data_IF_349067879256
#
_entry.id   IF_349067879256
#
_cell.length_a   1.000
_cell.length_b   1.000
_cell.length_c   1.000
_cell.angle_alpha   90.00
_cell.angle_beta   90.00
_cell.angle_gamma   90.00
#
_symmetry.space_group_name_H-M   'P 1'
#
loop_
_entity.id
_entity.type
_entity.pdbx_description
1 polymer ?
#
# COMPACT_ATOMS: atom_id res chain seq x y z
N UNK A 1 31.32 7.53 -6.42
CA UNK A 1 30.60 7.67 -4.94
C UNK A 1 29.25 8.26 -4.63
N UNK A 2 29.01 7.67 -4.33
CA UNK A 2 26.91 7.84 -4.13
C UNK A 2 27.36 8.28 -2.83
N UNK A 3 26.93 9.58 -2.22
CA UNK A 3 26.95 10.26 -0.25
C UNK A 3 25.95 9.80 -0.43
N UNK A 4 25.51 9.26 1.18
CA UNK A 4 24.95 9.07 2.51
C UNK A 4 23.64 9.74 2.58
N UNK A 5 22.17 9.08 2.26
CA UNK A 5 21.39 9.60 2.91
C UNK A 5 21.25 8.17 4.24
N UNK A 6 21.95 9.10 4.91
CA UNK A 6 20.99 9.46 6.68
C UNK A 6 20.31 10.30 6.60
N UNK A 7 19.35 10.17 5.95
CA UNK A 7 17.88 10.75 6.02
C UNK A 7 17.88 10.68 7.47
N UNK A 8 17.00 11.03 8.78
CA UNK A 8 16.30 10.97 10.00
C UNK A 8 15.03 9.49 9.43
N UNK A 9 15.73 8.43 9.75
CA UNK A 9 14.81 7.10 9.45
C UNK A 9 13.72 7.23 9.96
N UNK A 10 13.22 8.07 11.27
CA UNK A 10 12.10 8.06 12.16
C UNK A 10 11.03 8.44 11.47
N UNK A 11 10.83 9.00 10.51
CA UNK A 11 9.41 9.12 9.69
C UNK A 11 9.60 9.11 8.15
N UNK A 12 9.71 8.22 7.32
CA UNK A 12 9.41 8.49 5.56
C UNK A 12 8.38 8.30 5.41
N UNK A 13 8.07 9.88 4.90
CA UNK A 13 6.40 9.33 3.92
C UNK A 13 6.80 8.79 2.56
N UNK A 14 5.65 7.99 2.46
CA UNK A 14 6.12 7.19 0.89
C UNK A 14 4.51 7.52 -0.23
N UNK A 15 4.65 7.57 -0.89
CA UNK A 15 3.47 8.26 -2.20
C UNK A 15 3.48 7.01 -3.05
N UNK A 16 1.64 6.40 -2.64
CA UNK A 16 1.95 5.44 -4.06
C UNK A 16 2.54 3.75 -3.44
N UNK A 17 2.10 3.00 -4.13
CA UNK A 17 2.44 1.90 -4.25
C UNK A 17 4.20 1.30 -4.17
N UNK A 18 4.71 2.19 -5.52
CA UNK A 18 5.78 1.65 -5.61
C UNK A 18 6.75 2.00 -4.73
N UNK A 19 6.60 3.15 -3.95
CA UNK A 19 7.62 3.67 -2.59
C UNK A 19 7.39 2.47 -1.98
N UNK A 20 6.04 2.05 -1.67
CA UNK A 20 5.24 1.64 -0.47
C UNK A 20 6.32 0.18 -0.85
N UNK A 21 6.02 -0.52 -2.14
CA UNK A 21 6.70 -2.09 -2.27
C UNK A 21 8.51 -1.57 -2.20
N UNK A 22 8.82 -0.56 -2.60
CA UNK A 22 10.33 -0.35 -2.62
C UNK A 22 11.02 -0.54 -0.65
N UNK A 23 10.10 0.36 0.07
CA UNK A 23 10.26 0.57 1.66
C UNK A 23 10.22 -0.44 1.89
N UNK A 24 9.13 -1.50 1.74
CA UNK A 24 8.92 -2.83 2.28
C UNK A 24 10.12 -4.01 2.20
N UNK A 25 11.25 -3.72 1.01
CA UNK A 25 12.60 -4.34 1.16
C UNK A 25 13.19 -4.16 2.33
N UNK A 26 13.53 -2.76 2.61
CA UNK A 26 14.05 -1.81 4.06
C UNK A 26 13.54 -2.13 5.00
N UNK A 27 12.09 -2.35 5.33
CA UNK A 27 11.63 -2.75 6.45
C UNK A 27 11.67 -4.46 6.43
N UNK A 28 11.82 -5.24 5.95
CA UNK A 28 12.39 -6.65 6.39
C UNK A 28 13.81 -6.84 6.41
N UNK A 29 14.85 -5.78 5.53
CA UNK A 29 16.05 -6.17 5.97
C UNK A 29 16.53 -5.35 7.58
N UNK A 30 15.43 -4.20 8.23
CA UNK A 30 15.46 -3.71 9.72
C UNK A 30 15.43 -4.51 10.71
N UNK A 31 14.16 -5.50 10.16
CA UNK A 31 13.79 -6.65 10.73
C UNK A 31 14.33 -7.69 10.96
N UNK A 32 15.17 -8.17 10.03
CA UNK A 32 16.07 -9.39 9.79
C UNK A 32 17.30 -9.06 10.94
N UNK A 33 17.20 -7.41 11.09
CA UNK A 33 18.47 -6.93 12.33
C UNK A 33 17.91 -6.72 13.60
N UNK A 34 16.63 -7.21 13.62
CA UNK A 34 15.93 -7.36 14.96
C UNK A 34 15.46 -5.70 15.56
N UNK A 35 15.33 -4.95 14.33
CA UNK A 35 14.75 -3.45 14.61
C UNK A 35 13.34 -3.39 14.43
N UNK A 36 12.47 -3.38 15.36
CA UNK A 36 11.14 -3.39 14.96
C UNK A 36 10.73 -2.29 13.81
N UNK A 37 10.80 -2.33 12.05
CA UNK A 37 10.34 -1.37 11.51
C UNK A 37 9.10 -2.02 11.10
N UNK A 38 8.05 -0.96 10.63
CA UNK A 38 6.96 -1.22 10.12
C UNK A 38 6.43 -0.15 9.21
N UNK A 39 5.44 -0.27 7.59
CA UNK A 39 4.88 0.87 6.75
C UNK A 39 3.40 1.14 7.66
N UNK A 40 2.81 1.79 7.80
CA UNK A 40 1.87 2.73 8.48
C UNK A 40 1.05 3.27 7.16
N UNK A 41 0.10 2.14 6.21
CA UNK A 41 -0.21 2.95 5.04
C UNK A 41 -1.70 3.97 5.86
N UNK A 42 -1.99 4.53 4.61
CA UNK A 42 -3.23 5.50 5.15
C UNK A 42 -3.65 5.86 3.55
N UNK A 43 -4.83 5.47 3.36
CA UNK A 43 -5.70 5.21 2.01
C UNK A 43 -6.63 6.83 2.14
N UNK A 44 -6.09 7.51 1.67
CA UNK A 44 -7.56 8.76 1.41
C UNK A 44 -8.69 8.49 0.86
N UNK A 45 -9.11 7.41 0.45
CA UNK A 45 -10.17 6.91 -0.52
C UNK A 45 -11.14 5.98 0.23
N UNK A 46 -10.47 5.88 1.71
CA UNK A 46 -11.21 5.21 2.63
C UNK A 46 -11.85 6.18 3.38
N UNK A 47 -13.36 5.76 3.38
CA UNK A 47 -14.11 6.70 4.85
C UNK A 47 -13.58 6.80 5.57
N UNK A 48 -13.08 5.37 6.41
CA UNK A 48 -12.75 4.69 7.13
C UNK A 48 -11.06 5.29 7.85
N UNK A 49 -10.12 5.74 6.86
CA UNK A 49 -8.92 6.58 7.16
C UNK A 49 -8.10 5.09 7.80
N UNK A 50 -8.22 4.05 7.04
CA UNK A 50 -7.52 2.84 7.77
C UNK A 50 -6.34 3.05 8.15
N UNK A 51 -5.83 3.15 9.28
CA UNK A 51 -4.42 2.80 9.14
C UNK A 51 -4.16 1.73 9.60
N UNK A 52 -3.24 0.54 8.16
CA UNK A 52 -3.14 -0.61 8.58
C UNK A 52 -1.59 -0.78 8.08
N UNK A 53 -0.62 -1.23 9.98
CA UNK A 53 0.75 -1.77 9.78
C UNK A 53 0.89 -2.97 8.88
N UNK A 54 2.28 -2.57 7.99
CA UNK A 54 2.41 -3.66 6.85
C UNK A 54 3.52 -4.02 7.45
N UNK A 55 4.56 -4.84 8.03
CA UNK A 55 5.75 -5.74 8.68
C UNK A 55 6.53 -6.58 8.11
N UNK A 56 5.70 -6.97 6.73
CA UNK A 56 6.44 -7.98 5.45
C UNK A 56 5.74 -7.79 4.40
N UNK A 57 6.23 -8.13 3.07
CA UNK A 57 5.62 -8.24 1.74
C UNK A 57 4.35 -8.91 2.14
N UNK A 58 3.92 -10.19 2.51
CA UNK A 58 2.59 -10.91 2.88
C UNK A 58 1.78 -9.84 3.15
N UNK A 59 1.95 -8.98 4.33
CA UNK A 59 0.93 -8.03 4.77
C UNK A 59 0.54 -7.33 3.60
N UNK A 60 1.54 -6.65 2.60
CA UNK A 60 1.50 -5.90 1.77
C UNK A 60 0.10 -6.46 0.77
N UNK A 61 1.03 -7.92 0.17
CA UNK A 61 0.00 -8.75 -0.35
C UNK A 61 -1.48 -9.07 -0.11
N UNK A 62 -1.36 -9.38 1.30
CA UNK A 62 -3.01 -9.65 1.97
C UNK A 62 -4.00 -8.01 1.76
N UNK A 63 -2.91 -6.84 2.37
CA UNK A 63 -3.66 -5.49 1.59
C UNK A 63 -4.30 -4.95 0.38
N UNK A 64 -3.75 -5.26 -0.39
CA UNK A 64 -4.17 -5.64 -1.99
C UNK A 64 -5.38 -6.55 -1.86
N UNK A 65 -4.80 -7.81 -1.89
CA UNK A 65 -6.05 -8.66 -2.00
C UNK A 65 -7.30 -8.54 -1.33
N UNK A 66 -7.38 -7.69 -0.41
CA UNK A 66 -8.27 -7.37 0.48
C UNK A 66 -9.15 -6.15 -0.03
N UNK A 67 -8.28 -4.90 -0.74
CA UNK A 67 -8.77 -4.01 -0.99
C UNK A 67 -9.21 -4.06 -2.75
N UNK A 68 -8.47 -5.03 -2.88
CA UNK A 68 -9.56 -5.51 -4.49
C UNK A 68 -10.33 -6.58 -4.24
N UNK A 69 -10.79 -7.02 -3.58
CA UNK A 69 -11.88 -8.22 -3.60
C UNK A 69 -13.01 -7.29 -2.98
N UNK A 70 -12.56 -6.03 -1.91
CA UNK A 70 -13.63 -5.06 -1.77
C UNK A 70 -14.29 -4.67 -2.80
N UNK A 71 -13.47 -3.83 -3.90
CA UNK A 71 -13.46 -3.15 -4.57
C UNK A 71 -14.63 -4.05 -5.67
N UNK A 72 -14.38 -5.40 -5.93
CA UNK A 72 -14.88 -5.77 -6.57
C UNK A 72 -16.36 -6.24 -6.26
N UNK A 73 -16.47 -6.53 -5.14
CA UNK A 73 -17.80 -6.59 -4.43
C UNK A 73 -18.91 -5.37 -4.38
N UNK A 74 -17.85 -4.62 -4.31
CA UNK A 74 -18.83 -3.06 -4.51
C UNK A 74 -19.31 -2.95 -5.84
N UNK A 75 -18.42 -3.04 -6.90
CA UNK A 75 -18.81 -3.70 -8.20
C UNK A 75 -20.18 -3.91 -8.40
N UNK A 76 -19.87 -5.86 -7.75
CA UNK A 76 -21.19 -6.76 -7.91
C UNK A 76 -22.32 -5.83 -7.30
N UNK A 77 -22.25 -5.49 -6.17
CA UNK A 77 -23.69 -5.29 -5.47
C UNK A 77 -24.07 -3.57 -5.91
N UNK A 78 -23.56 -2.93 -7.10
CA UNK A 78 -24.00 -1.98 -7.44
C UNK A 78 -24.92 -2.37 -8.99
N UNK A 79 -25.07 -3.62 -9.22
CA UNK A 79 -26.04 -4.08 -10.47
C UNK A 79 -25.23 -3.89 -11.59
N UNK A 80 -23.87 -4.02 -11.95
CA UNK A 80 -23.02 -3.31 -13.11
C UNK A 80 -23.27 -5.10 -14.05
N UNK A 81 -23.71 -4.12 -15.84
CA UNK A 81 -23.76 -5.18 -16.78
C UNK A 81 -22.23 -6.24 -17.01
N UNK A 82 -22.96 -7.30 -17.50
CA UNK A 82 -21.21 -7.98 -17.55
C UNK A 82 -20.32 -7.41 -18.12
N UNK A 83 -20.51 -6.68 -19.56
CA UNK A 83 -19.73 -5.78 -20.17
C UNK A 83 -18.62 -4.96 -19.40
N UNK A 84 -19.56 -3.82 -18.41
CA UNK A 84 -18.77 -3.27 -17.85
C UNK A 84 -18.32 -3.59 -16.80
N UNK A 85 -18.87 -4.84 -16.08
CA UNK A 85 -17.85 -5.58 -15.38
C UNK A 85 -16.12 -6.16 -16.02
N UNK A 86 -16.53 -7.05 -17.33
CA UNK A 86 -14.88 -6.62 -18.02
C UNK A 86 -13.83 -5.95 -17.94
N UNK A 87 -14.81 -4.17 -18.05
CA UNK A 87 -14.34 -3.17 -18.52
C UNK A 87 -13.92 -2.62 -17.14
N UNK A 88 -14.34 -2.61 -15.93
CA UNK A 88 -14.12 -2.42 -14.05
C UNK A 88 -12.94 -2.97 -13.90
N UNK A 89 -12.78 -4.85 -14.35
CA UNK A 89 -11.62 -5.53 -13.98
C UNK A 89 -10.22 -4.58 -14.70
N UNK A 90 -10.32 -4.39 -15.81
CA UNK A 90 -9.35 -4.29 -16.61
C UNK A 90 -9.12 -2.52 -15.79
N UNK A 91 -9.75 -1.49 -15.88
CA UNK A 91 -9.60 -0.51 -15.13
C UNK A 91 -9.19 -0.41 -13.76
N UNK A 92 -9.86 -1.55 -12.53
CA UNK A 92 -9.66 -1.84 -11.41
C UNK A 92 -7.74 -1.61 -11.47
N UNK A 93 -7.15 -2.74 -12.53
CA UNK A 93 -5.78 -2.53 -12.06
C UNK A 93 -5.05 -1.19 -12.25
N UNK A 94 -5.54 -0.22 -13.19
CA UNK A 94 -5.18 1.09 -13.17
C UNK A 94 -6.05 2.38 -12.17
N UNK A 95 -6.99 2.06 -11.43
CA UNK A 95 -7.90 2.59 -10.05
C UNK A 95 -6.47 1.93 -8.60
N UNK A 96 -6.54 0.17 -8.82
CA UNK A 96 -5.52 0.10 -7.61
C UNK A 96 -4.35 0.78 -7.83
N UNK A 97 -3.57 0.58 -8.71
CA UNK A 97 -2.20 0.86 -8.77
C UNK A 97 -1.80 2.34 -9.45
N UNK A 98 -2.44 3.00 -9.87
CA UNK A 98 -2.84 4.38 -10.52
C UNK A 98 -2.02 5.63 -9.65
N UNK A 99 -1.38 6.88 -10.78
CA UNK A 99 -0.86 7.67 -9.62
C UNK A 99 -1.92 8.07 -9.24
N UNK A 100 -3.18 8.50 -8.89
CA UNK A 100 -4.66 8.59 -8.46
C UNK A 100 -4.84 8.05 -7.05
N UNK A 101 -4.31 7.02 -6.74
CA UNK A 101 -4.81 5.87 -5.47
C UNK A 101 -4.62 6.43 -4.19
N UNK A 102 -4.80 7.46 -4.38
CA UNK A 102 -4.80 8.07 -2.74
C UNK A 102 -4.35 7.44 -1.25
N UNK A 103 -3.08 6.84 -1.63
CA UNK A 103 -2.50 5.68 -0.73
C UNK A 103 -1.12 6.38 -0.52
N UNK A 104 -0.99 6.44 0.64
CA UNK A 104 0.23 7.32 1.18
C UNK A 104 1.22 6.23 2.25
N UNK A 105 2.12 5.85 2.71
CA UNK A 105 2.68 4.84 3.61
C UNK A 105 3.81 6.20 4.44
N UNK A 106 3.50 5.68 6.07
CA UNK A 106 4.50 5.75 6.41
C UNK A 106 5.48 5.05 6.99
N UNK A 107 6.79 5.22 7.01
CA UNK A 107 8.07 3.92 7.60
C UNK A 107 7.72 4.81 9.01
N UNK A 108 7.71 3.47 9.90
CA UNK A 108 7.76 4.29 11.50
C UNK A 108 9.33 2.63 11.70
N UNK A 109 10.02 3.21 12.60
CA UNK A 109 11.18 2.71 12.87
C UNK A 109 10.98 3.07 14.26
N UNK A 110 10.72 1.85 15.64
CA UNK A 110 11.28 1.60 16.52
C UNK A 110 12.06 1.47 16.91
N UNK A 111 12.98 1.84 18.26
CA UNK A 111 14.42 1.88 18.89
C UNK A 111 14.17 1.05 20.02
#
# INVERSE_FOLDING_TARGET
MVPHQRADLTEQTLHGWEEIREAMSQVEELRARGIDARIELSDENSEHHTSAPLYSFNDLREYVSRRFSRMLVDAISSSIPLDDFEQLVSESSTILFGNHSGIAGRLVIDH
#
